data_IF_341647361880
#
_entry.id   IF_341647361880
#
_cell.length_a   1.000
_cell.length_b   1.000
_cell.length_c   1.000
_cell.angle_alpha   90.00
_cell.angle_beta   90.00
_cell.angle_gamma   90.00
#
_symmetry.space_group_name_H-M   'P 1'
#
loop_
_entity.id
_entity.type
_entity.pdbx_description
1 polymer ?
#
# COMPACT_ATOMS: atom_id res chain seq x y z
N UNK A 1 -46.80 -28.41 44.33
CA UNK A 1 -46.02 -27.64 45.39
C UNK A 1 -44.70 -28.59 46.00
N UNK A 2 -43.59 -28.67 45.43
CA UNK A 2 -42.46 -29.58 46.23
C UNK A 2 -41.59 -28.62 45.84
N UNK A 3 -40.58 -28.48 47.08
CA UNK A 3 -39.84 -27.69 47.56
C UNK A 3 -38.40 -27.93 46.89
N UNK A 4 -38.01 -26.24 46.22
CA UNK A 4 -36.74 -26.18 45.66
C UNK A 4 -36.12 -26.40 47.17
N UNK A 5 -35.26 -27.33 47.22
CA UNK A 5 -33.85 -27.52 47.82
C UNK A 5 -33.12 -27.14 47.81
N UNK A 6 -33.28 -25.84 48.02
CA UNK A 6 -31.94 -25.27 48.13
C UNK A 6 -30.63 -26.13 48.79
N UNK A 7 -30.01 -27.05 48.01
CA UNK A 7 -28.84 -27.46 48.44
C UNK A 7 -28.06 -26.27 48.78
N UNK A 8 -27.93 -25.96 49.97
CA UNK A 8 -26.50 -24.70 50.09
C UNK A 8 -25.69 -25.59 50.07
N UNK A 9 -25.51 -25.00 48.71
CA UNK A 9 -23.45 -24.90 48.20
C UNK A 9 -23.33 -24.81 49.26
N UNK A 10 -22.89 -25.92 49.92
CA UNK A 10 -21.52 -25.46 51.22
C UNK A 10 -20.44 -25.04 50.55
N UNK A 11 -20.10 -23.14 50.44
CA UNK A 11 -19.06 -22.67 50.48
C UNK A 11 -17.83 -23.21 50.86
N UNK A 12 -18.01 -24.03 51.72
CA UNK A 12 -16.64 -24.88 52.38
C UNK A 12 -16.25 -26.00 51.14
N UNK A 13 -17.25 -26.56 50.18
CA UNK A 13 -17.21 -27.37 49.34
C UNK A 13 -16.52 -26.64 48.33
N UNK A 14 -17.40 -25.64 47.89
CA UNK A 14 -17.09 -24.72 46.70
C UNK A 14 -15.57 -24.75 46.35
N UNK A 15 -15.10 -24.00 48.34
CA UNK A 15 -14.15 -23.40 48.32
C UNK A 15 -12.60 -24.50 48.24
N UNK A 16 -13.11 -25.82 48.76
CA UNK A 16 -12.26 -26.73 48.39
C UNK A 16 -12.04 -27.42 47.20
N UNK A 17 -12.72 -27.43 46.25
CA UNK A 17 -12.87 -27.72 44.87
C UNK A 17 -12.60 -26.56 44.00
N UNK A 18 -12.45 -25.02 44.55
CA UNK A 18 -11.73 -24.12 43.77
C UNK A 18 -10.27 -24.02 43.96
N UNK A 19 -9.90 -24.54 45.41
CA UNK A 19 -8.64 -24.55 46.45
C UNK A 19 -8.03 -25.89 45.46
N UNK A 20 -8.65 -27.35 45.60
CA UNK A 20 -8.36 -28.09 44.70
C UNK A 20 -7.62 -27.80 43.00
N UNK A 21 -9.13 -27.27 42.13
CA UNK A 21 -8.14 -26.87 40.97
C UNK A 21 -7.02 -25.81 40.58
N UNK A 22 -6.88 -24.78 41.73
CA UNK A 22 -6.18 -24.21 41.87
C UNK A 22 -4.73 -24.80 42.10
N UNK A 23 -4.53 -25.57 42.93
CA UNK A 23 -3.39 -25.89 43.28
C UNK A 23 -3.00 -27.14 42.43
N UNK A 24 -4.06 -27.53 41.61
CA UNK A 24 -3.46 -28.28 40.48
C UNK A 24 -2.99 -27.84 39.03
N UNK A 25 -3.62 -26.18 39.28
CA UNK A 25 -3.36 -25.02 37.89
C UNK A 25 -1.57 -25.22 38.16
N UNK A 26 -1.60 -24.77 39.71
CA UNK A 26 -0.47 -24.00 39.73
C UNK A 26 0.67 -25.44 39.63
N UNK A 27 0.62 -26.63 40.32
CA UNK A 27 1.38 -27.85 40.02
C UNK A 27 1.39 -28.16 38.29
N UNK A 28 0.69 -27.69 37.48
CA UNK A 28 0.78 -27.71 35.90
C UNK A 28 1.75 -26.81 35.29
N UNK A 29 1.94 -25.63 36.16
CA UNK A 29 2.59 -24.46 35.66
C UNK A 29 4.46 -24.60 36.53
N UNK A 30 4.00 -25.29 37.32
CA UNK A 30 5.21 -25.66 37.85
C UNK A 30 5.97 -26.93 37.14
N UNK A 31 5.31 -28.22 36.75
CA UNK A 31 5.53 -29.50 35.87
C UNK A 31 6.11 -28.60 34.81
N UNK A 32 5.24 -28.05 34.00
CA UNK A 32 6.01 -27.28 32.45
C UNK A 32 6.98 -26.27 32.83
N UNK A 33 7.30 -25.52 33.96
CA UNK A 33 8.51 -25.08 34.26
C UNK A 33 9.64 -25.22 34.50
N UNK A 34 9.32 -27.06 35.26
CA UNK A 34 10.83 -27.95 35.62
C UNK A 34 10.95 -28.70 34.16
N UNK A 35 9.81 -28.92 33.28
CA UNK A 35 10.34 -30.10 31.99
C UNK A 35 10.80 -29.17 30.72
N UNK A 36 10.30 -26.99 31.01
CA UNK A 36 11.52 -26.43 29.97
C UNK A 36 13.05 -26.53 30.37
N UNK A 37 12.68 -25.90 31.80
CA UNK A 37 14.61 -25.97 32.68
C UNK A 37 15.29 -27.50 32.21
N UNK A 38 14.57 -28.66 32.22
CA UNK A 38 15.03 -29.90 31.71
C UNK A 38 15.62 -29.90 30.30
N UNK A 39 14.82 -29.80 29.28
CA UNK A 39 15.17 -29.47 28.18
C UNK A 39 15.70 -28.90 27.92
N UNK A 40 16.21 -27.60 28.39
CA UNK A 40 17.36 -26.22 28.61
C UNK A 40 18.40 -27.01 28.61
N UNK A 41 18.74 -27.56 30.27
CA UNK A 41 19.56 -28.44 30.26
C UNK A 41 20.05 -29.79 29.54
N UNK A 42 19.42 -30.20 29.01
CA UNK A 42 19.51 -31.23 27.92
C UNK A 42 20.07 -30.51 26.99
N UNK A 43 19.86 -29.29 25.98
CA UNK A 43 19.71 -28.43 25.39
C UNK A 43 21.24 -28.07 25.42
N UNK A 44 21.87 -27.56 26.72
CA UNK A 44 23.08 -27.09 26.57
C UNK A 44 23.96 -28.21 27.00
N UNK A 45 23.88 -29.26 27.52
CA UNK A 45 24.84 -30.09 27.40
C UNK A 45 24.92 -30.45 25.93
N UNK A 46 23.73 -30.96 25.32
CA UNK A 46 23.92 -31.39 23.94
C UNK A 46 24.91 -30.33 22.89
N UNK A 47 24.88 -29.66 23.49
CA UNK A 47 26.01 -27.90 22.81
C UNK A 47 26.96 -28.08 23.39
N UNK A 48 27.56 -28.31 23.99
CA UNK A 48 28.38 -29.07 24.64
C UNK A 48 29.28 -29.67 24.29
N UNK A 49 28.24 -30.96 24.22
CA UNK A 49 29.07 -31.94 23.53
C UNK A 49 29.67 -32.19 22.34
N UNK A 50 28.95 -30.82 21.49
CA UNK A 50 29.00 -31.43 19.75
C UNK A 50 29.73 -29.86 19.69
N UNK A 51 30.26 -28.85 20.70
CA UNK A 51 30.66 -27.53 20.84
C UNK A 51 31.79 -27.44 19.64
N UNK A 52 32.56 -28.28 19.61
CA UNK A 52 33.56 -28.08 18.69
C UNK A 52 33.57 -28.38 17.12
N UNK A 53 32.18 -29.16 17.05
CA UNK A 53 31.94 -29.70 15.29
C UNK A 53 31.19 -28.09 14.82
N UNK A 54 30.18 -27.46 16.26
CA UNK A 54 29.82 -26.19 15.46
C UNK A 54 30.47 -25.23 15.35
N UNK A 55 31.73 -24.99 16.03
CA UNK A 55 32.94 -23.80 15.80
C UNK A 55 33.46 -24.44 14.20
N UNK A 56 33.86 -25.59 14.07
CA UNK A 56 34.53 -25.82 12.77
C UNK A 56 34.06 -26.04 11.61
N UNK A 57 32.12 -26.51 11.62
CA UNK A 57 31.39 -26.21 10.75
C UNK A 57 30.90 -24.76 10.84
N UNK A 58 31.02 -23.52 11.24
CA UNK A 58 31.05 -22.08 11.55
C UNK A 58 32.28 -21.53 10.68
N UNK A 59 32.75 -22.13 11.20
CA UNK A 59 34.37 -21.25 10.26
C UNK A 59 34.95 -21.56 8.80
N UNK A 60 34.03 -23.03 8.38
CA UNK A 60 33.89 -23.70 7.61
C UNK A 60 32.90 -22.97 6.56
N UNK A 61 31.69 -22.36 7.17
CA UNK A 61 30.59 -21.66 6.50
C UNK A 61 31.00 -20.48 6.52
N UNK A 62 32.10 -19.56 7.23
CA UNK A 62 32.09 -18.55 6.89
C UNK A 62 33.53 -18.37 5.75
N UNK A 63 33.93 -19.21 5.83
CA UNK A 63 34.80 -19.07 4.57
C UNK A 63 34.06 -19.40 3.32
N UNK A 64 33.16 -20.70 3.25
CA UNK A 64 32.60 -20.37 2.42
C UNK A 64 31.61 -19.57 1.53
N UNK A 65 31.24 -19.03 2.29
CA UNK A 65 30.05 -17.89 2.53
C UNK A 65 30.83 -16.42 2.25
N UNK A 66 31.78 -15.98 3.09
CA UNK A 66 33.14 -14.77 2.13
C UNK A 66 33.66 -15.12 1.26
N UNK A 67 33.73 -16.02 0.57
CA UNK A 67 34.21 -16.32 -1.30
C UNK A 67 32.89 -16.30 -1.66
N UNK A 68 31.66 -16.90 -1.09
CA UNK A 68 30.52 -16.58 -1.94
C UNK A 68 29.74 -15.30 -2.14
N UNK A 69 30.31 -13.98 -1.37
CA UNK A 69 30.00 -12.75 -0.83
C UNK A 69 30.51 -12.05 -1.80
N UNK A 70 31.89 -12.26 -1.90
CA UNK A 70 33.08 -11.66 -2.48
C UNK A 70 33.04 -11.57 -4.51
N UNK A 71 32.53 -12.87 -4.71
CA UNK A 71 32.13 -13.08 -6.32
C UNK A 71 31.01 -12.78 -6.68
N UNK A 72 30.05 -12.21 -5.66
CA UNK A 72 28.60 -11.72 -5.74
C UNK A 72 28.71 -10.73 -6.54
N UNK A 73 27.70 -10.37 -7.09
CA UNK A 73 27.91 -8.90 -7.96
C UNK A 73 27.38 -8.19 -7.14
N UNK A 74 27.40 -6.46 -7.25
CA UNK A 74 26.95 -5.97 -6.51
C UNK A 74 25.34 -5.56 -6.77
N UNK A 75 24.14 -5.95 -5.81
CA UNK A 75 22.91 -5.35 -6.17
C UNK A 75 22.36 -3.95 -5.92
N UNK A 76 21.77 -2.76 -6.89
CA UNK A 76 21.32 -1.88 -6.83
C UNK A 76 20.07 -1.89 -6.72
N UNK A 77 19.27 -1.29 -5.81
CA UNK A 77 18.01 -0.76 -6.30
C UNK A 77 17.54 0.30 -6.02
N UNK A 78 16.62 1.18 -7.31
CA UNK A 78 16.20 2.04 -7.71
C UNK A 78 14.66 1.81 -7.44
N UNK A 79 13.69 2.86 -6.83
CA UNK A 79 12.30 3.36 -6.64
C UNK A 79 11.78 4.64 -7.44
N UNK A 80 10.63 4.36 -7.82
CA UNK A 80 9.88 4.98 -8.73
C UNK A 80 8.45 5.16 -8.05
N UNK A 81 8.25 6.58 -7.73
CA UNK A 81 6.80 6.84 -7.51
C UNK A 81 5.92 6.99 -8.41
N UNK A 82 4.20 6.31 -8.71
CA UNK A 82 3.87 6.68 -9.74
C UNK A 82 2.04 6.68 -8.97
N UNK A 83 1.26 7.64 -9.83
CA UNK A 83 -0.37 7.70 -9.56
C UNK A 83 -1.17 6.88 -10.73
N UNK A 84 -1.47 6.02 -10.88
CA UNK A 84 -1.77 5.20 -12.16
C UNK A 84 -3.43 6.01 -12.38
N UNK A 85 -3.75 6.62 -13.31
CA UNK A 85 -5.32 7.14 -13.52
C UNK A 85 -6.13 5.89 -14.35
N UNK A 86 -7.59 6.48 -14.49
CA UNK A 86 -8.22 5.71 -15.64
C UNK A 86 -8.26 4.12 -14.91
N UNK A 87 -8.01 3.90 -13.68
CA UNK A 87 -8.48 2.20 -13.13
C UNK A 87 -7.27 1.15 -13.77
N UNK A 88 -6.19 1.64 -14.33
CA UNK A 88 -5.05 0.93 -15.27
C UNK A 88 -3.94 0.25 -14.09
N UNK A 89 -4.45 0.13 -12.62
CA UNK A 89 -3.75 -0.02 -11.54
C UNK A 89 -2.97 -1.58 -12.45
N UNK A 90 -4.65 -2.19 -12.35
CA UNK A 90 -4.37 -4.26 -12.93
C UNK A 90 -3.54 -4.26 -14.05
N UNK A 91 -3.54 -3.28 -14.92
CA UNK A 91 -2.93 -3.75 -15.93
C UNK A 91 -0.81 -3.06 -15.66
N UNK A 92 -0.71 -2.24 -15.34
CA UNK A 92 0.17 -1.98 -14.46
C UNK A 92 0.85 -3.36 -13.64
N UNK A 93 0.37 -3.85 -13.09
CA UNK A 93 0.68 -4.76 -11.84
C UNK A 93 1.37 -6.19 -12.94
N UNK A 94 -0.02 -6.34 -13.75
CA UNK A 94 0.37 -7.53 -14.75
C UNK A 94 1.54 -7.40 -15.77
N UNK A 95 1.72 -6.11 -16.06
CA UNK A 95 2.92 -5.98 -16.71
C UNK A 95 4.00 -5.68 -16.11
N UNK A 96 4.65 -5.44 -14.49
CA UNK A 96 5.52 -5.41 -13.99
C UNK A 96 5.93 -6.89 -13.86
N UNK A 97 4.98 -7.38 -13.33
CA UNK A 97 4.51 -8.94 -12.84
C UNK A 97 5.35 -10.26 -13.82
N UNK A 98 4.89 -9.68 -15.54
CA UNK A 98 5.68 -9.65 -16.59
C UNK A 98 6.76 -9.84 -16.91
N UNK A 99 7.50 -8.28 -16.84
CA UNK A 99 8.71 -8.05 -16.94
C UNK A 99 9.39 -8.89 -15.48
N UNK A 100 8.94 -9.29 -14.31
CA UNK A 100 9.96 -10.17 -13.45
C UNK A 100 9.73 -11.54 -13.96
N UNK A 101 8.71 -11.83 -14.85
CA UNK A 101 9.08 -13.34 -14.96
C UNK A 101 10.14 -13.52 -15.55
N UNK A 102 10.60 -12.07 -16.71
CA UNK A 102 11.52 -12.53 -18.02
C UNK A 102 12.78 -12.02 -16.86
N UNK A 103 12.42 -11.56 -16.12
CA UNK A 103 13.84 -11.31 -15.67
C UNK A 103 14.31 -12.54 -14.46
N UNK A 104 13.75 -13.08 -14.02
CA UNK A 104 13.39 -14.53 -13.10
C UNK A 104 14.05 -15.77 -14.00
N UNK A 105 13.33 -15.65 -15.08
CA UNK A 105 13.61 -16.56 -16.01
C UNK A 105 14.87 -16.71 -17.30
N UNK A 106 15.69 -15.60 -17.12
CA UNK A 106 16.63 -14.88 -17.38
C UNK A 106 16.37 -14.85 -19.60
N UNK A 107 15.29 -14.11 -19.06
CA UNK A 107 14.61 -14.59 -21.23
C UNK A 107 14.97 -13.20 -21.28
N UNK A 108 16.54 -12.64 -21.51
CA UNK A 108 17.07 -11.26 -21.39
C UNK A 108 16.50 -10.81 -22.98
N UNK A 109 16.27 -11.35 -23.60
CA UNK A 109 16.04 -10.83 -25.31
C UNK A 109 14.62 -10.37 -25.18
N UNK A 110 13.60 -10.97 -24.59
CA UNK A 110 12.15 -10.40 -24.15
C UNK A 110 11.73 -9.14 -23.63
N UNK A 111 13.07 -9.44 -22.79
CA UNK A 111 12.67 -8.23 -21.64
C UNK A 111 14.04 -7.40 -21.78
N UNK A 112 14.76 -7.32 -22.84
CA UNK A 112 15.27 -6.01 -23.23
C UNK A 112 14.26 -5.53 -24.48
N UNK A 113 13.81 -6.57 -25.49
CA UNK A 113 12.45 -5.77 -26.33
C UNK A 113 11.18 -5.08 -25.57
N UNK A 114 10.81 -5.57 -24.22
CA UNK A 114 9.87 -5.28 -23.49
C UNK A 114 10.32 -3.66 -22.54
N UNK A 115 11.35 -3.70 -22.59
CA UNK A 115 11.80 -2.06 -22.44
C UNK A 115 12.68 -1.56 -22.88
N UNK A 116 12.77 -1.70 -24.02
CA UNK A 116 13.42 -1.05 -25.68
C UNK A 116 15.14 -0.96 -24.84
N UNK A 117 15.76 -1.97 -24.26
CA UNK A 117 17.13 -1.38 -23.43
C UNK A 117 17.90 -2.50 -24.66
N UNK A 118 18.89 -2.38 -24.26
CA UNK A 118 20.13 -3.15 -25.03
C UNK A 118 20.27 -4.82 -24.84
N UNK A 119 20.64 -6.17 -25.36
CA UNK A 119 19.60 -7.03 -24.66
C UNK A 119 21.39 -7.28 -23.81
N UNK A 120 22.39 -7.00 -23.50
CA UNK A 120 23.46 -6.97 -22.69
C UNK A 120 22.84 -6.44 -21.22
N UNK A 121 22.17 -4.60 -21.55
CA UNK A 121 21.35 -4.34 -20.41
C UNK A 121 21.04 -5.13 -19.47
N UNK A 122 19.49 -5.70 -20.24
CA UNK A 122 18.86 -6.74 -19.77
C UNK A 122 19.67 -7.78 -18.66
N UNK A 123 20.54 -8.26 -19.12
CA UNK A 123 21.17 -9.18 -18.03
C UNK A 123 21.51 -8.54 -16.82
N UNK A 124 21.24 -7.24 -16.65
CA UNK A 124 21.67 -6.49 -15.48
C UNK A 124 20.39 -6.62 -14.44
N UNK A 125 19.42 -6.60 -14.82
CA UNK A 125 18.36 -6.47 -14.35
C UNK A 125 17.60 -7.63 -13.44
N UNK A 126 17.67 -8.00 -12.24
CA UNK A 126 17.66 -8.88 -11.57
C UNK A 126 16.13 -9.58 -11.06
N UNK A 127 15.23 -8.48 -10.87
CA UNK A 127 13.77 -8.65 -10.03
C UNK A 127 13.44 -6.95 -10.27
N UNK A 128 11.70 -7.28 -10.73
CA UNK A 128 10.74 -6.04 -10.84
C UNK A 128 9.92 -6.31 -9.78
N UNK A 129 9.51 -5.09 -9.06
CA UNK A 129 8.37 -5.46 -8.17
C UNK A 129 7.23 -4.06 -8.02
N UNK A 130 6.30 -4.34 -7.96
CA UNK A 130 5.50 -3.37 -7.37
C UNK A 130 5.03 -3.38 -6.20
N UNK A 131 4.41 -2.70 -5.35
CA UNK A 131 3.73 -1.77 -4.42
C UNK A 131 2.77 -1.29 -4.30
N UNK A 132 1.89 -1.36 -3.32
CA UNK A 132 1.18 0.02 -2.64
C UNK A 132 2.31 0.64 -1.96
N UNK A 133 1.89 1.85 -2.37
CA UNK A 133 2.46 3.39 -1.58
C UNK A 133 1.38 3.81 -1.19
N UNK A 134 1.04 3.63 0.45
CA UNK A 134 0.66 4.74 1.26
C UNK A 134 1.05 4.91 2.23
N UNK A 135 1.27 6.38 2.83
CA UNK A 135 1.09 6.79 4.19
C UNK A 135 0.24 7.15 5.01
N UNK A 136 0.77 6.81 6.28
CA UNK A 136 -0.34 6.70 7.28
C UNK A 136 -1.54 7.71 6.83
N UNK A 137 -1.21 9.05 6.98
CA UNK A 137 -2.18 9.68 6.36
C UNK A 137 -3.29 9.82 5.46
N UNK A 138 -2.49 9.27 4.49
CA UNK A 138 -3.54 8.92 2.99
C UNK A 138 -4.12 7.83 3.08
N UNK A 139 -3.73 6.89 4.25
CA UNK A 139 -4.40 5.82 4.98
C UNK A 139 -5.82 6.60 5.12
N UNK A 140 -5.82 7.06 6.22
CA UNK A 140 -6.91 7.80 7.00
C UNK A 140 -7.87 8.62 5.93
N UNK A 141 -7.07 9.14 5.07
CA UNK A 141 -8.15 10.33 4.03
C UNK A 141 -8.64 9.55 3.28
N UNK A 142 -8.14 7.96 2.67
CA UNK A 142 -8.73 7.63 1.99
C UNK A 142 -10.00 6.29 2.62
N UNK A 143 -9.55 6.12 3.59
CA UNK A 143 -10.59 5.44 4.59
C UNK A 143 -11.80 6.65 5.00
N UNK A 144 -11.80 7.88 5.59
CA UNK A 144 -12.26 8.75 5.43
C UNK A 144 -13.77 9.42 4.22
N UNK A 145 -12.53 9.18 3.26
CA UNK A 145 -13.54 9.07 1.59
C UNK A 145 -14.33 7.81 1.57
N UNK A 146 -13.75 7.00 1.60
CA UNK A 146 -14.55 5.40 1.71
C UNK A 146 -16.02 5.60 2.34
N UNK A 147 -15.70 6.13 3.91
CA UNK A 147 -16.58 5.88 4.70
C UNK A 147 -17.85 6.78 4.48
N UNK A 148 -17.49 8.59 3.65
CA UNK A 148 -18.38 9.24 2.91
C UNK A 148 -19.07 8.68 1.52
N UNK A 149 -18.56 7.74 1.61
CA UNK A 149 -19.11 7.00 -0.24
C UNK A 149 -20.50 5.87 0.75
N UNK A 150 -20.32 5.72 1.90
CA UNK A 150 -21.27 4.49 2.45
C UNK A 150 -22.28 5.18 3.00
N UNK A 151 -23.68 4.42 3.32
CA UNK A 151 -25.00 5.17 3.43
C UNK A 151 -24.68 4.59 5.13
N UNK A 152 -25.37 5.49 6.15
CA UNK A 152 -25.27 5.58 7.36
C UNK A 152 -25.62 4.35 8.39
N UNK A 153 -26.00 2.87 7.52
CA UNK A 153 -25.83 2.28 8.26
C UNK A 153 -24.04 1.20 8.15
N UNK A 154 -23.90 1.25 7.07
CA UNK A 154 -22.98 0.78 6.37
C UNK A 154 -21.73 1.41 7.54
N UNK A 155 -21.73 2.63 7.66
CA UNK A 155 -20.88 3.56 7.88
C UNK A 155 -20.53 3.00 9.61
N UNK A 156 -21.63 2.18 10.21
CA UNK A 156 -21.33 1.89 11.52
C UNK A 156 -21.14 0.30 11.58
N UNK A 157 -20.67 -0.03 10.76
CA UNK A 157 -20.47 -1.29 10.66
C UNK A 157 -18.74 -1.11 10.37
N UNK A 158 -18.37 -0.70 9.45
CA UNK A 158 -16.86 -0.42 9.18
C UNK A 158 -16.15 0.81 10.19
N UNK A 159 -15.36 0.00 10.82
CA UNK A 159 -14.13 0.67 11.49
C UNK A 159 -12.98 0.83 10.74
N UNK A 160 -11.91 1.38 11.19
CA UNK A 160 -10.28 1.71 10.58
C UNK A 160 -9.40 0.28 10.22
N UNK A 161 -9.74 -0.59 11.73
CA UNK A 161 -9.10 -1.78 11.70
C UNK A 161 -9.84 -2.49 10.48
N UNK A 162 -10.79 -2.45 10.28
CA UNK A 162 -11.62 -3.42 9.77
C UNK A 162 -11.14 -2.77 8.10
N UNK A 163 -11.43 -1.85 8.00
CA UNK A 163 -10.35 -1.44 6.64
C UNK A 163 -9.61 -1.50 6.27
N UNK A 164 -8.49 -1.37 7.17
CA UNK A 164 -7.09 -1.87 7.04
C UNK A 164 -6.76 -3.20 6.89
N UNK A 165 -7.36 -4.09 7.28
CA UNK A 165 -7.68 -5.66 7.35
C UNK A 165 -8.30 -6.01 5.87
N UNK A 166 -9.08 -5.17 5.06
CA UNK A 166 -9.46 -5.71 4.11
C UNK A 166 -9.28 -4.34 2.57
N UNK A 167 -8.00 -3.62 3.29
CA UNK A 167 -8.21 -2.84 2.19
C UNK A 167 -7.19 -3.51 1.32
N UNK A 168 -7.83 -3.60 -0.10
CA UNK A 168 -6.63 -4.32 -1.12
C UNK A 168 -5.43 -3.07 -1.30
N UNK A 169 -4.49 -3.55 -1.45
CA UNK A 169 -3.18 -2.96 -1.41
C UNK A 169 -3.02 -2.28 -3.34
N UNK A 170 -3.73 -2.78 -4.18
CA UNK A 170 -4.29 -2.41 -5.10
C UNK A 170 -4.82 -1.31 -5.69
N UNK A 171 -6.40 -0.74 -4.25
CA UNK A 171 -6.69 0.41 -4.75
C UNK A 171 -6.09 1.84 -3.85
N UNK A 172 -4.75 1.36 -3.31
CA UNK A 172 -3.68 2.81 -3.48
C UNK A 172 -3.87 3.88 -4.18
N UNK A 173 -3.60 4.83 -3.88
CA UNK A 173 -3.26 5.78 -4.83
C UNK A 173 -1.86 6.12 -5.46
N UNK A 174 -0.92 5.33 -4.58
CA UNK A 174 -0.03 5.80 -4.98
C UNK A 174 0.50 4.32 -5.29
N UNK A 175 2.13 3.66 -6.15
CA UNK A 175 2.37 2.56 -6.25
C UNK A 175 3.91 2.82 -6.04
N UNK A 176 4.44 2.34 -5.56
CA UNK A 176 6.26 1.84 -6.32
C UNK A 176 6.54 1.08 -6.82
N UNK A 177 6.99 1.37 -7.63
CA UNK A 177 8.11 -0.10 -8.61
C UNK A 177 9.05 0.16 -7.83
N UNK A 178 9.49 -1.15 -7.89
CA UNK A 178 11.30 -0.91 -7.74
C UNK A 178 12.04 -2.13 -8.48
N UNK A 179 13.14 -1.99 -9.08
CA UNK A 179 14.07 -2.27 -9.55
C UNK A 179 15.16 -2.87 -8.97
N UNK A 180 15.64 -4.10 -9.33
CA UNK A 180 16.89 -4.56 -8.30
C UNK A 180 17.58 -5.13 -9.76
N UNK A 181 19.48 -4.30 -10.10
CA UNK A 181 19.59 -4.40 -10.74
C UNK A 181 20.85 -4.76 -10.87
N UNK A 182 22.17 -4.94 -11.05
CA UNK A 182 23.29 -5.21 -11.12
C UNK A 182 24.45 -4.03 -11.84
N UNK A 183 23.49 -2.99 -12.02
CA UNK A 183 24.21 -2.04 -13.00
C UNK A 183 23.24 -0.71 -12.29
N UNK A 184 23.98 0.40 -11.68
CA UNK A 184 22.85 1.38 -11.09
C UNK A 184 22.43 2.77 -12.11
N UNK A 185 22.89 2.07 -13.48
CA UNK A 185 22.27 3.39 -14.29
C UNK A 185 21.22 2.66 -15.22
N UNK A 186 20.88 1.49 -14.99
CA UNK A 186 19.72 0.55 -16.01
C UNK A 186 18.56 0.32 -15.59
N UNK A 187 17.50 0.95 -14.24
CA UNK A 187 16.59 1.07 -14.06
C UNK A 187 16.09 2.33 -14.33
N UNK A 188 16.58 3.71 -14.85
CA UNK A 188 16.67 4.88 -15.32
C UNK A 188 16.08 4.61 -16.67
N UNK A 189 16.59 3.86 -17.66
CA UNK A 189 16.37 3.47 -18.85
C UNK A 189 15.18 2.77 -19.06
N UNK A 190 14.28 2.33 -18.01
CA UNK A 190 13.56 1.08 -18.12
C UNK A 190 11.70 2.05 -17.93
N UNK A 191 12.63 3.07 -17.20
CA UNK A 191 11.30 4.17 -17.15
C UNK A 191 10.23 4.38 -18.00
N UNK A 192 10.56 4.60 -19.11
CA UNK A 192 9.44 5.22 -20.20
C UNK A 192 8.95 4.26 -20.86
N UNK A 193 9.92 2.78 -20.90
CA UNK A 193 9.01 2.05 -21.14
C UNK A 193 7.74 1.38 -20.31
N UNK A 194 8.11 1.19 -18.67
CA UNK A 194 7.00 1.22 -17.83
C UNK A 194 5.87 1.69 -18.12
N UNK A 195 5.84 3.30 -18.51
CA UNK A 195 4.83 4.24 -18.49
C UNK A 195 3.91 4.01 -19.49
N UNK A 196 5.06 3.81 -21.10
CA UNK A 196 4.30 3.88 -22.27
C UNK A 196 3.62 2.51 -22.29
N UNK A 197 3.88 1.13 -21.75
CA UNK A 197 3.43 0.06 -22.22
C UNK A 197 1.86 0.09 -21.08
N UNK A 198 1.62 1.23 -20.70
CA UNK A 198 -0.25 1.12 -19.88
C UNK A 198 -0.79 2.00 -20.78
N UNK A 199 0.04 3.58 -21.47
CA UNK A 199 -0.49 4.46 -22.18
C UNK A 199 -0.82 3.69 -23.97
N UNK A 200 -0.06 3.14 -24.29
CA UNK A 200 -0.01 2.41 -25.78
C UNK A 200 -1.33 1.36 -25.79
N UNK A 201 -1.63 0.84 -24.70
CA UNK A 201 -3.28 0.57 -24.59
C UNK A 201 -4.64 0.63 -25.08
N UNK A 202 -5.54 0.33 -26.10
CA UNK A 202 -5.82 1.35 -26.73
C UNK A 202 -6.96 1.35 -26.12
N UNK A 203 -7.74 1.16 -25.05
CA UNK A 203 -8.66 1.25 -23.73
C UNK A 203 -8.40 2.15 -23.26
N UNK A 204 -7.42 2.57 -22.44
CA UNK A 204 -6.59 3.34 -21.47
C UNK A 204 -6.36 4.89 -22.29
N UNK A 205 -6.09 4.81 -23.59
CA UNK A 205 -6.06 5.87 -24.30
C UNK A 205 -7.05 6.77 -25.22
N UNK A 206 -8.01 5.67 -25.67
CA UNK A 206 -9.47 5.91 -25.47
C UNK A 206 -10.34 7.10 -24.33
N UNK A 207 -9.76 6.02 -22.80
CA UNK A 207 -10.25 6.64 -22.31
C UNK A 207 -9.33 8.00 -21.48
N UNK A 208 -8.58 7.93 -21.73
CA UNK A 208 -7.95 9.63 -21.74
C UNK A 208 -8.00 10.15 -22.90
N UNK A 209 -8.62 10.51 -23.91
CA UNK A 209 -8.85 11.23 -24.94
C UNK A 209 -10.26 11.50 -24.23
N UNK A 210 -11.54 10.93 -24.34
CA UNK A 210 -12.49 11.17 -23.56
C UNK A 210 -12.63 12.42 -22.61
N UNK A 211 -11.78 11.78 -21.50
CA UNK A 211 -11.49 12.41 -20.44
C UNK A 211 -10.98 14.34 -20.80
N UNK A 212 -9.92 13.94 -21.73
CA UNK A 212 -9.49 15.40 -21.96
C UNK A 212 -10.37 16.24 -22.81
N UNK A 213 -11.07 15.44 -23.44
CA UNK A 213 -12.52 15.92 -24.35
C UNK A 213 -13.30 16.49 -23.43
N UNK A 214 -14.15 15.78 -22.00
CA UNK A 214 -14.78 16.43 -21.20
C UNK A 214 -14.61 17.27 -20.52
N UNK A 215 -12.92 17.32 -20.33
CA UNK A 215 -12.49 18.50 -19.57
C UNK A 215 -12.96 19.81 -20.60
N UNK A 216 -12.34 19.89 -21.37
CA UNK A 216 -12.04 21.47 -22.57
C UNK A 216 -13.45 21.61 -22.97
N UNK A 217 -14.89 20.20 -22.82
CA UNK A 217 -16.17 20.89 -22.79
C UNK A 217 -16.63 21.43 -21.67
N UNK A 218 -16.13 21.02 -20.41
CA UNK A 218 -16.71 21.32 -18.91
C UNK A 218 -15.94 23.09 -18.94
N UNK A 219 -14.54 23.32 -19.69
CA UNK A 219 -13.71 24.63 -19.59
C UNK A 219 -15.17 25.80 -20.43
N UNK A 220 -15.07 24.86 -21.19
CA UNK A 220 -15.84 25.68 -22.81
C UNK A 220 -17.48 26.49 -21.78
N UNK A 221 -17.98 25.63 -21.29
CA UNK A 221 -19.33 25.41 -20.35
C UNK A 221 -19.43 26.39 -19.33
N UNK A 222 -18.07 26.14 -18.55
CA UNK A 222 -17.82 27.26 -17.39
C UNK A 222 -17.96 28.90 -18.15
N UNK A 223 -16.64 28.96 -18.84
CA UNK A 223 -16.52 29.94 -19.74
C UNK A 223 -17.50 30.82 -19.99
N UNK A 224 -18.52 29.82 -21.31
CA UNK A 224 -19.89 30.52 -21.40
C UNK A 224 -20.95 31.06 -20.49
N UNK A 225 -21.20 30.15 -19.17
CA UNK A 225 -21.86 30.57 -18.33
C UNK A 225 -21.02 31.61 -17.48
N UNK A 226 -20.09 32.00 -17.28
CA UNK A 226 -19.72 33.11 -16.43
C UNK A 226 -19.76 34.01 -17.41
N UNK A 227 -20.04 34.01 -18.94
CA UNK A 227 -20.19 35.23 -19.50
C UNK A 227 -21.56 35.61 -19.22
N UNK A 228 -22.33 35.00 -19.30
CA UNK A 228 -23.76 34.74 -19.07
C UNK A 228 -24.31 35.44 -17.69
N UNK A 229 -23.71 35.28 -16.86
CA UNK A 229 -24.18 36.21 -15.49
C UNK A 229 -23.51 37.03 -15.26
N UNK A 230 -21.96 37.53 -15.90
CA UNK A 230 -21.40 38.81 -16.23
C UNK A 230 -22.84 39.55 -17.01
N UNK A 231 -22.95 39.56 -18.23
CA UNK A 231 -24.00 39.77 -19.39
C UNK A 231 -25.29 40.33 -17.87
N UNK A 232 -25.96 39.38 -17.30
CA UNK A 232 -26.97 39.41 -16.33
C UNK A 232 -26.48 40.58 -15.20
N UNK A 233 -25.55 40.19 -14.98
CA UNK A 233 -25.14 41.78 -13.72
C UNK A 233 -24.87 42.79 -14.38
N UNK A 234 -24.62 43.36 -15.05
CA UNK A 234 -24.20 44.56 -16.35
C UNK A 234 -25.89 44.82 -16.73
N UNK A 235 -26.85 44.07 -16.65
CA UNK A 235 -28.47 43.96 -16.87
C UNK A 235 -28.93 44.72 -15.56
N UNK A 236 -28.73 43.72 -15.01
CA UNK A 236 -29.70 44.27 -13.60
C UNK A 236 -29.14 45.64 -12.95
N UNK A 237 -27.57 46.07 -12.80
CA UNK A 237 -26.94 47.16 -12.61
C UNK A 237 -27.83 48.28 -13.35
N UNK A 238 -27.54 48.52 -15.15
CA UNK A 238 -28.44 49.10 -15.81
C UNK A 238 -29.50 49.77 -15.24
N UNK A 239 -30.89 48.66 -14.85
CA UNK A 239 -32.12 48.46 -14.62
C UNK A 239 -31.97 49.04 -13.47
N UNK A 240 -31.40 49.46 -11.82
CA UNK A 240 -30.95 49.92 -11.04
C UNK A 240 -30.51 51.53 -10.89
N UNK A 241 -29.76 51.43 -11.91
CA UNK A 241 -29.20 53.26 -12.42
C UNK A 241 -30.62 53.89 -12.77
N UNK A 242 -31.50 53.25 -13.94
CA UNK A 242 -32.65 53.42 -14.31
C UNK A 242 -33.50 53.95 -13.21
N UNK A 243 -33.66 53.31 -12.79
CA UNK A 243 -34.89 53.33 -10.96
C UNK A 243 -34.39 54.22 -10.33
N UNK A 244 -33.18 54.43 -9.95
CA UNK A 244 -32.73 55.80 -9.54
C UNK A 244 -32.42 56.88 -10.00
N UNK A 245 -32.84 56.84 -11.28
CA UNK A 245 -33.28 58.32 -11.99
C UNK A 245 -34.39 58.71 -12.05
N UNK A 246 -35.59 58.21 -11.87
CA UNK A 246 -36.78 58.57 -11.72
C UNK A 246 -37.05 59.34 -10.40
N UNK A 247 -37.34 60.55 -11.13
CA UNK A 247 -37.90 61.64 -10.12
C UNK A 247 -39.06 61.18 -9.01
N UNK A 248 -38.57 61.73 -7.25
CA UNK A 248 -39.45 61.39 -6.46
C UNK A 248 -40.91 61.91 -6.74
N UNK A 249 -41.82 60.95 -7.03
CA UNK A 249 -42.97 61.52 -6.79
C UNK A 249 -44.13 60.67 -8.11
N UNK A 250 -43.23 59.76 -9.22
CA UNK A 250 -44.53 59.48 -10.46
C UNK A 250 -45.25 57.97 -9.31
N UNK A 251 -46.21 57.50 -9.23
CA UNK A 251 -46.69 56.95 -8.61
C UNK A 251 -46.67 55.39 -9.43
N UNK A 252 -45.89 54.58 -9.07
CA UNK A 252 -45.35 53.33 -9.11
C UNK A 252 -46.19 52.09 -9.44
N UNK A 253 -47.05 51.93 -10.03
CA UNK A 253 -47.45 50.64 -9.51
C UNK A 253 -46.87 49.55 -9.64
N UNK A 254 -46.79 49.24 -8.17
CA UNK A 254 -46.10 47.99 -8.03
C UNK A 254 -46.58 46.37 -8.01
N UNK A 255 -46.78 45.92 -9.01
CA UNK A 255 -47.52 44.83 -9.48
C UNK A 255 -46.66 43.49 -9.29
N UNK A 256 -46.08 43.97 -8.39
CA UNK A 256 -44.83 42.35 -8.25
C UNK A 256 -44.75 42.33 -6.39
N UNK A 257 -45.80 41.71 -5.51
CA UNK A 257 -45.88 41.10 -4.44
C UNK A 257 -44.52 40.49 -4.06
N UNK A 258 -43.50 41.29 -3.24
CA UNK A 258 -43.11 40.57 -2.27
C UNK A 258 -41.48 39.49 -2.80
N UNK A 259 -40.93 40.15 -3.57
CA UNK A 259 -39.16 39.65 -3.36
C UNK A 259 -38.28 40.43 -3.71
N UNK A 260 -37.29 40.54 -2.66
CA UNK A 260 -36.45 42.02 -2.70
C UNK A 260 -35.20 41.60 -3.80
N UNK A 261 -35.43 42.57 -4.78
CA UNK A 261 -34.55 42.47 -5.71
C UNK A 261 -32.99 42.83 -5.42
N UNK A 262 -32.58 42.94 -4.60
CA UNK A 262 -31.33 42.69 -3.29
C UNK A 262 -31.11 40.77 -3.09
N UNK A 263 -31.82 39.96 -3.29
CA UNK A 263 -31.97 38.83 -3.37
C UNK A 263 -30.78 38.24 -4.71
N UNK A 264 -31.51 38.94 -6.20
CA UNK A 264 -31.13 38.43 -7.22
C UNK A 264 -29.85 38.75 -7.02
N UNK A 265 -28.82 39.86 -6.95
CA UNK A 265 -28.13 39.94 -6.89
C UNK A 265 -26.70 38.92 -6.03
N UNK A 266 -26.93 39.14 -5.03
CA UNK A 266 -26.50 37.94 -3.77
C UNK A 266 -26.81 36.80 -4.35
N UNK A 267 -27.30 36.37 -5.31
CA UNK A 267 -27.43 34.98 -5.78
C UNK A 267 -26.80 34.85 -7.43
N UNK A 268 -26.90 35.60 -8.00
CA UNK A 268 -25.63 35.85 -9.33
C UNK A 268 -24.56 36.00 -8.68
N UNK A 269 -24.03 36.18 -7.63
CA UNK A 269 -22.60 36.53 -7.20
C UNK A 269 -22.34 34.92 -6.47
N UNK A 270 -23.46 34.75 -6.06
CA UNK A 270 -23.48 33.09 -5.21
C UNK A 270 -22.91 32.08 -6.57
N UNK A 271 -23.95 32.45 -7.51
CA UNK A 271 -23.74 31.31 -8.40
C UNK A 271 -22.21 31.76 -9.26
N UNK A 272 -22.43 32.82 -9.09
CA UNK A 272 -20.50 33.19 -9.75
C UNK A 272 -19.00 32.21 -9.32
N UNK A 273 -19.82 32.38 -7.73
CA UNK A 273 -18.72 31.88 -6.64
C UNK A 273 -18.62 30.44 -7.06
N UNK A 274 -19.73 29.72 -7.29
CA UNK A 274 -19.97 28.36 -7.64
C UNK A 274 -19.16 27.96 -8.82
N UNK A 275 -19.44 28.80 -10.22
CA UNK A 275 -18.73 28.63 -11.01
C UNK A 275 -16.93 28.67 -11.05
N UNK A 276 -17.19 29.24 -10.43
CA UNK A 276 -15.12 29.71 -10.13
C UNK A 276 -14.97 28.40 -8.92
N UNK A 277 -15.35 27.93 -8.58
CA UNK A 277 -15.52 26.58 -7.78
C UNK A 277 -15.12 25.34 -8.32
N UNK A 278 -16.08 25.48 -9.28
CA UNK A 278 -16.58 24.68 -10.31
C UNK A 278 -15.45 24.70 -11.23
N UNK A 279 -14.52 25.58 -11.87
CA UNK A 279 -13.58 25.71 -12.60
C UNK A 279 -12.27 25.65 -11.62
N UNK A 280 -12.26 25.55 -10.45
CA UNK A 280 -10.80 25.00 -9.74
C UNK A 280 -10.66 23.23 -9.54
N UNK A 281 -11.84 22.71 -9.74
CA UNK A 281 -12.11 21.25 -9.45
C UNK A 281 -11.64 21.03 -10.68
N UNK A 282 -12.55 21.10 -11.88
CA UNK A 282 -11.99 21.02 -13.50
C UNK A 282 -10.36 20.99 -13.31
N UNK A 283 -9.77 21.91 -12.77
CA UNK A 283 -8.52 22.30 -13.16
C UNK A 283 -7.84 21.29 -12.34
N UNK A 284 -8.18 21.36 -11.44
CA UNK A 284 -7.56 19.63 -10.19
C UNK A 284 -7.32 18.67 -11.14
N UNK A 285 -8.85 18.12 -11.29
CA UNK A 285 -8.92 17.19 -12.49
C UNK A 285 -7.73 16.77 -13.40
N UNK A 286 -7.88 17.90 -14.36
CA UNK A 286 -7.06 18.16 -15.44
C UNK A 286 -5.39 18.05 -15.09
N UNK A 287 -5.08 18.42 -14.08
CA UNK A 287 -3.58 17.95 -13.45
C UNK A 287 -3.44 16.77 -12.56
N UNK A 288 -4.45 16.49 -12.58
CA UNK A 288 -4.28 14.85 -12.02
C UNK A 288 -4.31 13.81 -12.90
N UNK A 289 -5.61 13.90 -14.35
CA UNK A 289 -5.64 12.76 -15.52
C UNK A 289 -5.20 13.19 -16.86
N UNK A 290 -4.37 14.13 -16.07
CA UNK A 290 -2.92 14.67 -17.93
C UNK A 290 -2.46 13.23 -18.25
N UNK A 291 -2.06 12.90 -17.83
CA UNK A 291 -1.52 11.37 -18.52
C UNK A 291 -2.43 9.68 -17.66
N UNK A 292 -2.06 8.59 -18.54
CA UNK A 292 -2.52 7.67 -17.73
C UNK A 292 -1.79 6.90 -16.66
N UNK A 293 -0.45 7.55 -16.43
CA UNK A 293 0.40 6.92 -15.54
C UNK A 293 1.23 8.06 -14.89
N UNK A 294 0.81 8.94 -13.89
CA UNK A 294 1.67 9.95 -13.61
C UNK A 294 2.87 9.45 -12.34
N UNK A 295 3.79 9.96 -12.61
CA UNK A 295 5.42 10.05 -12.37
C UNK A 295 5.23 10.93 -10.90
N UNK A 296 5.25 10.49 -9.77
CA UNK A 296 5.16 11.45 -8.60
C UNK A 296 6.77 11.95 -8.12
N UNK A 297 7.34 10.21 -8.20
CA UNK A 297 8.98 10.33 -8.26
C UNK A 297 9.62 9.26 -8.83
N UNK A 298 10.34 9.76 -10.12
CA UNK A 298 11.22 9.45 -10.79
C UNK A 298 12.28 8.10 -10.10
N UNK A 299 12.46 7.46 -10.94
CA UNK A 299 13.74 6.46 -10.67
C UNK A 299 15.37 7.53 -10.88
N UNK A 300 15.93 7.20 -9.51
CA UNK A 300 17.09 7.71 -9.45
C UNK A 300 17.89 7.57 -10.80
N UNK A 301 18.94 8.78 -10.98
CA UNK A 301 19.77 8.20 -12.22
C UNK A 301 20.80 7.12 -11.97
N UNK A 302 21.01 6.93 -10.60
CA UNK A 302 21.91 5.76 -10.01
C UNK A 302 21.02 5.52 -8.83
N UNK A 303 20.99 4.04 -8.72
CA UNK A 303 20.60 2.89 -8.08
C UNK A 303 21.03 2.89 -6.41
N UNK A 304 20.64 2.90 -5.38
CA UNK A 304 21.03 3.54 -4.07
C UNK A 304 21.79 1.30 -3.77
N UNK A 305 23.02 1.13 -3.46
CA UNK A 305 23.75 -0.43 -3.03
C UNK A 305 22.73 -0.84 -2.35
N UNK A 306 22.00 -2.01 -2.22
CA UNK A 306 21.88 -3.02 -1.18
C UNK A 306 22.66 -3.35 -0.41
N UNK A 307 22.67 -3.47 0.97
CA UNK A 307 23.57 -3.82 1.97
C UNK A 307 22.72 -4.02 3.08
N UNK A 308 22.12 -5.02 2.55
CA UNK A 308 21.17 -5.78 3.83
C UNK A 308 22.49 -7.12 4.49
N UNK A 309 22.16 -6.57 5.84
CA UNK A 309 23.47 -7.23 6.77
C UNK A 309 23.12 -9.13 6.58
N UNK A 310 21.91 -9.32 7.21
CA UNK A 310 21.28 -10.57 6.96
C UNK A 310 21.14 -11.42 5.41
N UNK A 311 21.37 -10.70 4.27
CA UNK A 311 20.86 -11.38 3.79
C UNK A 311 22.62 -11.71 2.83
N UNK A 312 23.20 -11.31 3.46
CA UNK A 312 24.77 -11.08 2.73
C UNK A 312 25.54 -12.77 3.12
N UNK A 313 25.44 -13.80 1.69
CA UNK A 313 25.81 -14.71 2.12
C UNK A 313 27.02 -15.09 3.25
N UNK A 314 28.21 -14.12 3.47
CA UNK A 314 29.01 -14.43 4.24
C UNK A 314 28.23 -14.76 5.93
N UNK A 315 26.87 -14.16 5.96
CA UNK A 315 26.20 -14.31 6.92
C UNK A 315 25.33 -15.67 6.90
N UNK A 316 24.64 -15.95 5.65
CA UNK A 316 23.53 -16.68 5.72
C UNK A 316 24.30 -18.39 5.30
N UNK A 317 25.27 -18.32 4.83
CA UNK A 317 25.74 -19.78 4.43
C UNK A 317 26.34 -20.36 6.08
N UNK A 318 26.69 -20.10 7.36
CA UNK A 318 27.37 -20.41 8.31
C UNK A 318 25.81 -20.66 9.17
N UNK A 319 24.67 -19.80 9.15
CA UNK A 319 23.83 -19.99 9.48
C UNK A 319 22.73 -21.33 9.31
N UNK A 320 22.83 -21.72 7.95
CA UNK A 320 22.52 -22.81 6.98
C UNK A 320 23.44 -24.14 7.57
N UNK A 321 24.51 -24.41 7.44
CA UNK A 321 25.46 -25.08 7.62
C UNK A 321 25.37 -25.48 9.04
N UNK A 322 25.50 -24.50 10.23
CA UNK A 322 24.95 -24.64 11.29
C UNK A 322 23.63 -25.58 11.88
N UNK A 323 22.59 -25.08 11.18
CA UNK A 323 21.09 -25.40 10.76
C UNK A 323 21.18 -27.06 10.58
N UNK A 324 21.58 -26.97 9.48
CA UNK A 324 21.96 -28.82 8.95
C UNK A 324 22.66 -29.49 9.95
N UNK A 325 23.89 -28.88 10.28
CA UNK A 325 24.83 -29.79 11.29
C UNK A 325 23.78 -30.22 12.96
N UNK A 326 23.10 -29.06 12.79
CA UNK A 326 22.04 -29.26 14.46
C UNK A 326 20.95 -30.29 13.79
N UNK A 327 20.23 -30.30 13.15
CA UNK A 327 19.25 -30.91 12.65
C UNK A 327 19.36 -32.77 12.21
N UNK A 328 20.66 -32.86 12.03
CA UNK A 328 20.83 -34.30 11.79
C UNK A 328 21.72 -34.67 12.82
N UNK A 329 22.79 -34.02 13.73
CA UNK A 329 23.34 -34.63 14.82
C UNK A 329 21.71 -34.87 15.93
N UNK A 330 20.81 -34.07 16.11
CA UNK A 330 19.48 -34.53 16.54
C UNK A 330 18.73 -35.81 16.66
N UNK A 331 18.40 -35.55 14.75
CA UNK A 331 18.33 -37.21 14.35
C UNK A 331 19.19 -38.03 14.29
N UNK A 332 20.82 -38.42 14.29
CA UNK A 332 21.19 -39.46 15.10
C UNK A 332 21.12 -39.71 16.58
N UNK A 333 21.17 -38.74 17.51
CA UNK A 333 20.78 -38.61 19.05
C UNK A 333 18.91 -38.92 19.63
N UNK A 334 18.46 -38.88 18.25
CA UNK A 334 17.07 -39.75 18.35
C UNK A 334 16.79 -41.16 18.15
N UNK A 335 18.02 -41.44 16.69
CA UNK A 335 17.83 -42.38 16.35
C UNK A 335 18.82 -43.91 17.67
N UNK A 336 19.64 -43.11 18.12
CA UNK A 336 20.27 -44.03 19.14
C UNK A 336 19.49 -43.99 20.44
N UNK A 337 18.87 -43.20 21.15
CA UNK A 337 17.71 -43.56 21.81
C UNK A 337 16.88 -44.41 21.40
N UNK A 338 16.41 -44.35 20.08
CA UNK A 338 15.01 -45.21 19.46
C UNK A 338 15.48 -46.97 19.81
N UNK A 339 17.17 -47.22 19.21
CA UNK A 339 17.50 -48.40 19.44
C UNK A 339 17.75 -49.34 20.43
N UNK A 340 18.07 -48.22 21.47
CA UNK A 340 17.94 -48.66 22.75
C UNK A 340 16.84 -48.37 23.37
N UNK A 341 16.00 -48.08 23.07
CA UNK A 341 14.25 -48.16 23.67
C UNK A 341 13.93 -49.74 23.68
N UNK A 342 14.05 -50.39 22.72
CA UNK A 342 13.94 -51.75 22.27
C UNK A 342 14.89 -52.89 23.06
N UNK A 343 15.73 -52.31 23.81
CA UNK A 343 16.72 -53.35 24.78
C UNK A 343 16.40 -52.88 26.26
#
# INVERSE_FOLDING_TARGET
MKEHTSEEIDLGQLFHLIGTMINRFFKLIGDIFKSIFHLSILFLKFIRGHFLKFITVGFIGLAIGGYLDHIAQPTYRSSMIIEPNFNSVQQLYNNIEFYNQLAIQQENKALAEAFHIDEKEALYINKVTIESFSDETQRIKQFSEFIGELDSISQQQVDYEYYLKNFNDINAKFHKIEIETTSPEIAKKCQKAIVTSIENNEYFKLQKEINDYNIALGDSIIEQQKKEIDDLQEFYKKIKILEAKKPDGATSINLAENKPYQSSEIELLNQAQKLKNEKIKLNKEKANTKNTVNIISEFPNKGALVSDFFSKKIVLTPILLVSVLFLTLVMISLNKYLMNYDK
#
